data_IF_568372633198
#
_entry.id   IF_568372633198
#
_cell.length_a   1.000
_cell.length_b   1.000
_cell.length_c   1.000
_cell.angle_alpha   90.00
_cell.angle_beta   90.00
_cell.angle_gamma   90.00
#
_symmetry.space_group_name_H-M   'P 1'
#
loop_
_entity.id
_entity.type
_entity.pdbx_description
1 polymer ?
#
# COMPACT_ATOMS: atom_id res chain seq x y z
N UNK A 1 -25.55 9.06 -8.88
CA UNK A 1 -24.66 9.31 -7.69
C UNK A 1 -23.06 8.01 -8.20
N UNK A 2 -21.70 8.71 -8.80
CA UNK A 2 -20.57 7.70 -8.78
C UNK A 2 -20.60 7.05 -7.09
N UNK A 3 -20.06 5.93 -7.30
CA UNK A 3 -19.83 5.17 -5.97
C UNK A 3 -18.19 5.43 -6.23
N UNK A 4 -17.86 5.35 -5.08
CA UNK A 4 -16.13 5.70 -5.23
C UNK A 4 -15.57 3.95 -5.02
N UNK A 5 -14.73 3.94 -6.35
CA UNK A 5 -14.12 2.68 -6.11
C UNK A 5 -13.07 3.05 -6.34
N UNK A 6 -12.02 2.16 -5.09
CA UNK A 6 -11.04 1.77 -5.12
C UNK A 6 -10.34 2.19 -3.32
N UNK A 7 -9.13 2.67 -3.26
CA UNK A 7 -8.92 2.82 -1.37
C UNK A 7 -9.44 4.33 -1.50
N UNK A 8 -9.97 4.50 0.37
CA UNK A 8 -10.75 5.45 0.96
C UNK A 8 -9.23 6.91 1.03
N UNK A 9 -8.18 6.66 0.75
CA UNK A 9 -6.50 6.74 1.60
C UNK A 9 -6.11 7.75 0.53
N UNK A 10 -6.47 7.63 -0.87
CA UNK A 10 -5.50 7.93 -2.32
C UNK A 10 -6.55 8.13 -3.57
N UNK A 11 -6.37 8.48 -4.17
CA UNK A 11 -6.51 8.64 -5.32
C UNK A 11 -5.79 7.59 -6.45
N UNK A 12 -6.26 6.72 -7.01
CA UNK A 12 -5.75 5.80 -8.23
C UNK A 12 -5.25 6.77 -9.31
N UNK A 13 -3.88 6.24 -10.25
CA UNK A 13 -3.79 6.87 -11.37
C UNK A 13 -4.06 5.56 -12.54
N UNK A 14 -4.93 5.99 -12.76
CA UNK A 14 -5.82 4.11 -13.50
C UNK A 14 -4.58 4.19 -14.29
N UNK A 15 -3.95 5.14 -15.71
CA UNK A 15 -3.16 4.73 -16.05
C UNK A 15 -2.00 4.13 -15.73
N UNK A 16 -1.81 4.81 -15.07
CA UNK A 16 -0.38 3.73 -14.13
C UNK A 16 -0.91 2.28 -13.90
N UNK A 17 -1.91 2.07 -13.07
CA UNK A 17 -2.60 0.78 -12.64
C UNK A 17 -2.72 0.06 -13.79
N UNK A 18 -3.20 0.26 -15.01
CA UNK A 18 -3.19 -0.58 -16.46
C UNK A 18 -1.65 -0.78 -16.86
N UNK A 19 -0.69 -0.07 -16.81
CA UNK A 19 0.62 -0.17 -17.28
C UNK A 19 0.96 -1.20 -16.37
N UNK A 20 0.75 -1.10 -14.94
CA UNK A 20 1.53 -2.66 -14.20
C UNK A 20 0.72 -3.58 -14.41
N UNK A 21 -1.02 -3.91 -14.76
CA UNK A 21 -1.21 -4.87 -14.76
C UNK A 21 -0.80 -5.40 -16.10
N UNK A 22 -0.71 -4.71 -17.24
CA UNK A 22 -0.05 -5.46 -19.10
C UNK A 22 1.00 -5.28 -19.61
N UNK A 23 1.97 -4.91 -18.65
CA UNK A 23 3.00 -4.65 -19.24
C UNK A 23 3.52 -6.28 -19.93
N UNK A 24 4.20 -6.65 -20.63
CA UNK A 24 4.51 -7.50 -21.77
C UNK A 24 5.57 -8.47 -20.64
N UNK A 25 5.41 -9.36 -20.81
CA UNK A 25 7.46 -10.10 -19.95
C UNK A 25 8.47 -9.33 -20.80
N UNK A 26 8.66 -9.48 -21.83
CA UNK A 26 9.68 -9.21 -22.46
C UNK A 26 10.06 -7.14 -21.83
N UNK A 27 8.96 -6.39 -21.75
CA UNK A 27 9.05 -5.46 -20.93
C UNK A 27 9.23 -5.16 -19.58
N UNK A 28 8.87 -5.85 -19.06
CA UNK A 28 8.90 -6.08 -17.41
C UNK A 28 10.04 -6.33 -16.68
N UNK A 29 10.25 -5.78 -15.57
CA UNK A 29 11.29 -5.72 -14.72
C UNK A 29 11.22 -5.59 -13.36
N UNK A 30 11.66 -5.75 -12.18
CA UNK A 30 11.53 -5.19 -11.03
C UNK A 30 11.23 -3.45 -10.78
N UNK A 31 10.44 -3.83 -10.06
CA UNK A 31 9.90 -2.09 -9.68
C UNK A 31 9.90 -2.26 -8.04
N UNK A 32 10.28 -0.83 -7.57
CA UNK A 32 10.25 -0.91 -5.96
C UNK A 32 9.36 0.31 -5.28
N UNK A 33 8.09 -0.79 -4.70
CA UNK A 33 6.83 0.38 -4.50
C UNK A 33 7.51 0.96 -3.05
N UNK A 34 7.25 2.09 -3.02
CA UNK A 34 7.78 3.40 -1.99
C UNK A 34 6.08 4.18 -1.59
N UNK A 35 6.03 3.26 -0.44
CA UNK A 35 4.90 3.71 0.82
C UNK A 35 4.66 5.17 1.77
N UNK A 36 4.09 6.41 1.61
CA UNK A 36 4.08 7.07 2.70
C UNK A 36 2.90 6.84 3.21
N UNK A 37 3.05 6.48 4.51
CA UNK A 37 1.69 6.29 5.35
C UNK A 37 1.22 7.39 6.60
N UNK A 38 0.23 7.63 6.07
CA UNK A 38 -0.17 8.57 7.26
C UNK A 38 -1.46 7.59 8.47
N UNK A 39 -1.73 7.98 9.51
CA UNK A 39 -2.86 6.81 10.11
C UNK A 39 -3.75 8.04 10.77
N UNK A 40 -4.87 7.01 10.54
CA UNK A 40 -5.92 7.74 11.51
C UNK A 40 -6.04 7.84 13.09
N UNK A 41 -6.28 8.75 13.26
CA UNK A 41 -5.95 8.44 15.23
C UNK A 41 -6.52 7.36 15.55
N UNK A 42 -8.08 7.51 15.20
CA UNK A 42 -8.73 5.72 15.56
C UNK A 42 -8.98 5.06 14.03
N UNK A 43 -8.75 3.88 14.07
CA UNK A 43 -8.97 3.01 12.66
C UNK A 43 -10.76 3.02 12.63
N UNK A 44 -11.08 2.94 11.23
CA UNK A 44 -12.35 2.98 10.81
C UNK A 44 -12.54 2.07 9.73
N UNK A 45 -13.36 0.96 9.77
CA UNK A 45 -13.48 0.14 9.85
C UNK A 45 -14.73 0.29 8.24
N UNK A 46 -14.25 -0.38 6.82
CA UNK A 46 -15.28 0.36 5.91
C UNK A 46 -16.83 -0.90 6.19
N UNK A 47 -16.87 -1.82 6.76
CA UNK A 47 -17.84 -2.83 7.21
C UNK A 47 -18.31 -2.21 8.44
N UNK A 48 -18.04 -1.14 9.49
CA UNK A 48 -19.48 -0.60 9.58
C UNK A 48 -18.75 -0.89 11.18
N UNK A 49 -18.04 -1.85 11.40
CA UNK A 49 -17.78 -2.60 12.91
C UNK A 49 -17.21 -1.49 13.95
N UNK A 50 -17.38 -1.38 15.20
CA UNK A 50 -17.01 -0.38 16.09
C UNK A 50 -15.32 -0.69 16.33
N UNK A 51 -14.40 0.37 16.39
CA UNK A 51 -12.91 -0.23 16.47
C UNK A 51 -12.48 0.92 17.54
N UNK A 52 -12.04 0.60 18.56
CA UNK A 52 -10.72 1.56 19.45
C UNK A 52 -9.47 1.56 19.36
N UNK A 53 -9.10 0.84 18.51
CA UNK A 53 -7.96 0.71 18.09
C UNK A 53 -7.08 1.78 17.47
N UNK A 54 -5.94 2.47 17.39
CA UNK A 54 -5.72 3.21 16.50
C UNK A 54 -5.29 3.22 15.17
N UNK A 55 -5.08 3.98 14.24
CA UNK A 55 -5.06 3.39 12.64
C UNK A 55 -4.03 2.58 12.75
N UNK A 56 -2.50 3.50 13.54
CA UNK A 56 -1.30 2.55 13.34
C UNK A 56 -1.94 1.20 13.68
N UNK A 57 -2.20 0.79 14.91
CA UNK A 57 -2.24 -0.35 15.35
C UNK A 57 -3.10 -1.12 14.36
N UNK A 58 -4.42 -0.79 13.51
CA UNK A 58 -5.01 -1.13 12.42
C UNK A 58 -4.21 -1.97 11.64
N UNK A 59 -2.96 -1.10 11.18
CA UNK A 59 -1.96 -1.40 10.21
C UNK A 59 -1.21 -2.36 10.54
N UNK A 60 -0.98 -2.45 11.94
CA UNK A 60 0.29 -3.70 12.41
C UNK A 60 -0.77 -4.94 12.23
N UNK A 61 -2.39 -5.12 11.82
CA UNK A 61 -2.78 -6.27 11.94
C UNK A 61 -2.80 -6.64 10.76
N UNK A 62 -2.19 -5.51 9.52
CA UNK A 62 -1.91 -6.12 7.94
C UNK A 62 -0.65 -6.55 7.80
N UNK A 63 -0.97 -7.92 7.12
CA UNK A 63 0.08 -8.51 6.93
C UNK A 63 0.51 -8.94 5.84
N UNK A 64 1.17 -8.67 4.85
CA UNK A 64 1.09 -8.92 3.87
C UNK A 64 2.48 -9.84 3.12
N UNK A 65 3.06 -10.27 4.42
CA UNK A 65 3.83 -11.23 3.98
C UNK A 65 3.99 -12.30 3.30
N UNK A 66 3.04 -13.15 3.84
CA UNK A 66 2.81 -14.14 3.08
C UNK A 66 2.50 -13.82 1.42
N UNK A 67 1.40 -13.01 1.37
CA UNK A 67 1.05 -12.36 -0.09
C UNK A 67 2.53 -12.07 -0.69
N UNK A 68 3.31 -11.19 -0.22
CA UNK A 68 4.37 -10.85 -0.59
C UNK A 68 5.29 -11.86 -1.14
N UNK A 69 5.57 -13.48 -0.60
CA UNK A 69 6.39 -13.51 -0.56
C UNK A 69 5.74 -15.04 -2.02
N UNK A 70 4.24 -15.26 -1.67
CA UNK A 70 3.84 -15.84 -2.65
C UNK A 70 4.07 -15.41 -3.94
N UNK A 71 4.43 -13.95 -4.18
CA UNK A 71 4.94 -13.45 -5.89
C UNK A 71 5.97 -13.07 -5.83
N UNK A 72 7.03 -13.61 -4.77
CA UNK A 72 8.58 -13.33 -5.08
C UNK A 72 8.81 -12.02 -4.51
N UNK A 73 7.57 -11.28 -4.02
CA UNK A 73 8.56 -9.55 -3.50
C UNK A 73 9.03 -9.71 -1.94
N UNK A 74 9.83 -8.64 -1.83
CA UNK A 74 10.40 -8.66 -0.61
C UNK A 74 10.03 -7.75 0.06
N UNK A 75 9.92 -7.05 1.38
CA UNK A 75 10.18 -5.85 1.91
C UNK A 75 11.71 -5.24 2.09
N UNK A 76 12.46 -4.01 1.84
CA UNK A 76 13.27 -3.54 1.92
C UNK A 76 13.36 -2.67 2.95
N UNK A 77 12.28 -1.60 3.34
CA UNK A 77 12.67 -0.70 4.55
C UNK A 77 11.54 -0.87 4.94
N UNK A 78 11.00 -0.73 6.18
CA UNK A 78 9.90 -0.60 6.89
C UNK A 78 10.54 -0.04 8.44
N UNK A 79 9.81 1.16 8.05
CA UNK A 79 10.67 2.37 10.00
C UNK A 79 9.19 3.41 9.60
N UNK A 80 9.60 4.06 11.23
CA UNK A 80 8.66 4.74 11.64
C UNK A 80 9.29 6.29 11.11
N UNK A 81 8.78 6.88 10.93
CA UNK A 81 9.49 8.67 10.69
C UNK A 81 9.55 8.88 11.62
N UNK A 82 11.19 9.44 11.73
CA UNK A 82 11.68 10.13 13.20
C UNK A 82 10.82 11.54 12.91
N UNK A 83 11.17 12.32 11.90
CA UNK A 83 10.72 14.02 11.87
C UNK A 83 11.25 14.49 10.04
N UNK A 84 10.26 14.65 9.59
CA UNK A 84 10.54 15.32 8.22
C UNK A 84 11.20 16.55 8.29
N UNK A 85 12.68 16.93 7.81
CA UNK A 85 13.13 18.43 7.21
C UNK A 85 13.07 18.80 6.49
N UNK A 86 12.28 18.08 5.57
CA UNK A 86 12.17 19.03 4.30
C UNK A 86 10.74 18.41 3.75
N UNK A 87 9.78 19.44 3.46
CA UNK A 87 8.17 18.50 3.05
C UNK A 87 7.26 19.84 2.60
N UNK A 88 6.17 19.58 2.33
CA UNK A 88 4.87 20.40 2.97
C UNK A 88 3.94 20.14 4.08
N UNK A 89 3.09 20.31 4.22
CA UNK A 89 1.27 20.73 5.48
C UNK A 89 1.46 18.58 6.05
N UNK A 90 1.95 17.97 4.84
CA UNK A 90 1.86 16.96 5.39
C UNK A 90 2.81 16.34 6.57
N UNK A 91 2.33 15.36 7.37
CA UNK A 91 3.29 14.47 8.24
C UNK A 91 3.05 13.21 7.91
N UNK A 92 3.76 12.67 7.55
CA UNK A 92 3.94 11.14 6.92
C UNK A 92 4.07 10.15 8.68
N UNK A 93 4.03 9.52 8.82
CA UNK A 93 4.13 8.40 10.04
C UNK A 93 5.04 7.62 10.14
N UNK A 94 4.81 6.79 8.30
CA UNK A 94 5.45 5.34 8.40
C UNK A 94 5.45 5.50 6.47
N UNK A 95 7.00 4.51 6.73
CA UNK A 95 7.58 4.32 5.19
C UNK A 95 7.99 2.95 5.01
N UNK A 96 7.09 2.56 3.98
CA UNK A 96 7.69 0.99 3.55
C UNK A 96 8.21 1.17 2.03
N UNK A 97 9.17 0.64 1.92
CA UNK A 97 9.70 -0.37 0.30
C UNK A 97 9.76 -1.85 0.04
N UNK A 98 8.86 -1.95 -0.82
CA UNK A 98 8.63 -3.63 -0.56
C UNK A 98 9.15 -3.31 -2.90
N UNK A 99 9.96 -4.08 -2.66
CA UNK A 99 10.69 -4.89 -4.10
C UNK A 99 10.22 -5.99 -4.65
N UNK A 100 9.06 -5.58 -5.63
CA UNK A 100 8.40 -6.61 -7.15
C UNK A 100 9.44 -7.00 -7.88
N UNK A 101 9.85 -8.09 -8.13
CA UNK A 101 10.47 -9.01 -9.43
C UNK A 101 10.04 -8.42 -10.68
N UNK A 102 8.51 -8.24 -10.73
CA UNK A 102 7.96 -7.50 -11.77
C UNK A 102 6.94 -6.53 -11.68
N UNK A 103 6.39 -5.89 -12.33
CA UNK A 103 5.31 -5.32 -12.61
C UNK A 103 3.76 -5.55 -12.49
N UNK A 104 3.95 -7.17 -13.14
CA UNK A 104 2.73 -7.95 -12.87
C UNK A 104 2.67 -8.72 -11.58
N UNK A 105 4.06 -8.84 -11.03
CA UNK A 105 3.61 -9.41 -9.37
C UNK A 105 3.26 -8.79 -8.40
N UNK A 106 3.15 -7.48 -8.50
CA UNK A 106 2.21 -6.46 -7.89
C UNK A 106 1.13 -6.59 -8.23
N UNK A 107 0.33 -6.40 -9.07
CA UNK A 107 -1.06 -6.28 -9.44
C UNK A 107 -1.73 -8.10 -9.18
N UNK A 108 -0.48 -9.34 -9.63
CA UNK A 108 -0.96 -10.15 -8.84
C UNK A 108 -1.21 -10.56 -7.58
N UNK A 109 -0.49 -10.06 -6.81
CA UNK A 109 -0.50 -10.25 -5.62
C UNK A 109 -1.85 -9.51 -4.55
N UNK A 110 -2.47 -8.24 -5.57
CA UNK A 110 -3.95 -7.63 -4.90
C UNK A 110 -4.80 -8.50 -5.75
N UNK A 111 -4.40 -9.42 -6.14
CA UNK A 111 -5.79 -10.50 -6.33
C UNK A 111 -5.32 -11.90 -5.47
N UNK A 112 -4.91 -11.68 -4.62
CA UNK A 112 -4.94 -12.74 -3.67
C UNK A 112 -6.04 -12.66 -2.63
N UNK A 113 -6.62 -14.15 -2.41
CA UNK A 113 -7.48 -13.88 -1.04
C UNK A 113 -7.21 -13.63 0.31
N UNK A 114 -5.71 -14.06 0.32
CA UNK A 114 -5.01 -13.39 1.75
C UNK A 114 -4.66 -12.11 1.96
N UNK A 115 -4.48 -11.82 0.89
CA UNK A 115 -4.22 -10.43 0.97
C UNK A 115 -5.41 -9.00 0.75
N UNK A 116 -6.73 -9.57 0.12
CA UNK A 116 -7.61 -8.87 0.27
C UNK A 116 -8.51 -8.92 1.73
N UNK A 117 -8.12 -10.01 2.29
CA UNK A 117 -8.47 -10.60 3.73
C UNK A 117 -7.86 -9.34 4.70
N UNK A 118 -6.56 -8.93 4.36
CA UNK A 118 -5.94 -8.34 5.32
C UNK A 118 -5.84 -6.91 5.23
N UNK A 119 -6.03 -6.61 3.69
CA UNK A 119 -6.24 -5.07 3.15
C UNK A 119 -7.06 -4.23 4.15
N UNK A 120 -8.37 -5.07 4.82
CA UNK A 120 -9.00 -4.40 4.97
C UNK A 120 -8.87 -4.04 6.71
N UNK A 121 -7.66 -4.35 7.35
CA UNK A 121 -7.25 -2.90 8.61
C UNK A 121 -5.89 -1.94 7.79
N UNK A 122 -5.43 -2.25 7.06
CA UNK A 122 -4.70 -1.12 6.23
C UNK A 122 -5.58 -0.14 5.74
N UNK A 123 -6.77 -0.17 4.84
CA UNK A 123 -7.64 0.57 4.91
C UNK A 123 -8.67 1.33 5.82
N UNK A 124 -9.12 0.64 7.06
CA UNK A 124 -9.46 1.17 8.12
C UNK A 124 -8.39 1.78 8.91
N UNK A 125 -6.80 1.40 8.99
CA UNK A 125 -5.84 2.39 9.58
C UNK A 125 -5.51 3.64 9.16
N UNK A 126 -5.94 3.69 7.38
CA UNK A 126 -5.18 4.71 6.92
C UNK A 126 -5.71 6.04 6.68
N UNK A 127 -5.30 7.29 6.81
CA UNK A 127 -5.76 8.45 6.51
C UNK A 127 -5.22 9.16 5.45
N UNK A 128 -4.53 8.26 4.81
CA UNK A 128 -3.74 8.91 3.72
C UNK A 128 -2.42 8.39 3.36
N UNK A 129 -1.80 7.66 1.71
CA UNK A 129 -0.55 7.43 1.62
C UNK A 129 -0.72 7.57 -0.07
N UNK A 130 1.02 7.39 -0.25
CA UNK A 130 1.19 7.69 -1.44
C UNK A 130 1.97 6.38 -1.96
N UNK A 131 1.76 6.11 -2.88
CA UNK A 131 2.17 4.55 -3.19
C UNK A 131 2.57 4.92 -4.49
N UNK A 132 4.53 4.91 -4.75
CA UNK A 132 5.31 5.19 -5.89
C UNK A 132 5.89 3.78 -6.32
N UNK A 133 5.91 3.69 -7.78
CA UNK A 133 6.69 3.03 -8.52
C UNK A 133 7.98 3.12 -8.79
N UNK A 134 9.26 2.93 -8.48
CA UNK A 134 10.44 3.37 -8.52
C UNK A 134 11.28 2.13 -9.03
N UNK A 135 12.42 2.54 -9.80
CA UNK A 135 13.05 1.71 -10.72
C UNK A 135 14.39 2.01 -9.89
N UNK A 136 14.92 1.10 -9.60
CA UNK A 136 16.44 0.86 -8.49
C UNK A 136 17.55 1.14 -9.38
N UNK A 137 18.52 2.09 -9.62
CA UNK A 137 19.38 2.55 -10.27
C UNK A 137 20.64 1.45 -9.65
#
# INVERSE_FOLDING_TARGET
MSEQTGPRYGTIDQAYGLKLATTVADDDGPVWMVNLMKYREVADYADGRESTVTGEEADDLYSPLDSLAAVGAAPVLFGDVDQQLLGDETVWDRVAVVKYPTRRSFTEMQSLPTFQESHKHKDAGMQSTIVMGTQPM
#
